data_IF_283613407881
#
_entry.id   IF_283613407881
#
_cell.length_a   1.000
_cell.length_b   1.000
_cell.length_c   1.000
_cell.angle_alpha   90.00
_cell.angle_beta   90.00
_cell.angle_gamma   90.00
#
_symmetry.space_group_name_H-M   'P 1'
#
loop_
_entity.id
_entity.type
_entity.pdbx_description
1 polymer ?
#
# COMPACT_ATOMS: atom_id res chain seq x y z
N UNK A 1 78.09 6.62 -15.17
CA UNK A 1 78.55 8.16 -14.77
C UNK A 1 77.11 8.27 -14.12
N UNK A 2 76.25 7.89 -13.96
CA UNK A 2 74.99 8.25 -13.80
C UNK A 2 74.31 7.58 -12.16
N UNK A 3 74.86 6.17 -12.12
CA UNK A 3 74.29 5.58 -11.03
C UNK A 3 75.52 5.65 -9.50
N UNK A 4 76.15 6.48 -9.63
CA UNK A 4 77.19 7.11 -8.19
C UNK A 4 76.37 8.15 -7.76
N UNK A 5 75.49 8.99 -8.12
CA UNK A 5 74.54 9.97 -7.64
C UNK A 5 73.53 9.46 -7.07
N UNK A 6 73.37 8.56 -6.91
CA UNK A 6 71.75 8.29 -6.65
C UNK A 6 72.51 7.44 -4.91
N UNK A 7 73.18 6.96 -4.76
CA UNK A 7 74.15 6.31 -3.29
C UNK A 7 74.10 7.49 -2.20
N UNK A 8 74.71 9.09 -3.04
CA UNK A 8 74.52 9.88 -1.63
C UNK A 8 73.58 10.54 -1.46
N UNK A 9 72.30 10.14 -2.03
CA UNK A 9 71.12 11.11 -1.61
C UNK A 9 70.86 10.11 -0.87
N UNK A 10 70.87 8.75 -0.49
CA UNK A 10 70.08 8.00 0.94
C UNK A 10 70.67 8.19 1.98
N UNK A 11 71.92 8.76 2.42
CA UNK A 11 72.79 9.51 3.30
C UNK A 11 72.29 10.57 4.08
N UNK A 12 71.44 11.63 3.40
CA UNK A 12 70.46 12.80 3.68
C UNK A 12 69.98 12.65 4.51
N UNK A 13 69.61 13.02 5.86
CA UNK A 13 68.48 13.42 6.99
C UNK A 13 67.81 13.54 6.72
N UNK A 14 67.62 14.32 6.03
CA UNK A 14 66.39 15.30 5.17
C UNK A 14 65.79 14.39 4.37
N UNK A 15 66.24 13.40 3.52
CA UNK A 15 65.79 12.52 3.12
C UNK A 15 65.29 11.87 3.18
N UNK A 16 65.85 10.98 4.31
CA UNK A 16 65.31 9.97 5.64
C UNK A 16 63.74 10.52 6.09
N UNK A 17 63.65 11.64 5.81
CA UNK A 17 62.58 12.26 7.12
C UNK A 17 61.44 11.94 6.30
N UNK A 18 61.49 12.61 4.75
CA UNK A 18 60.52 13.04 3.93
C UNK A 18 59.83 11.58 3.06
N UNK A 19 61.03 10.64 3.49
CA UNK A 19 60.47 8.80 2.99
C UNK A 19 59.42 8.57 4.32
N UNK A 20 60.28 8.81 5.22
CA UNK A 20 59.11 8.61 6.61
C UNK A 20 57.65 9.13 6.33
N UNK A 21 57.81 10.56 6.41
CA UNK A 21 56.34 11.37 6.36
C UNK A 21 55.66 10.98 4.67
N UNK A 22 56.15 10.73 4.08
CA UNK A 22 55.65 9.90 2.75
C UNK A 22 54.84 8.73 3.50
N UNK A 23 55.64 8.02 3.97
CA UNK A 23 54.97 6.20 4.20
C UNK A 23 53.92 6.76 5.17
N UNK A 24 53.96 7.47 6.53
CA UNK A 24 53.04 7.90 7.13
C UNK A 24 51.38 8.15 6.41
N UNK A 25 51.95 9.38 5.95
CA UNK A 25 50.85 10.04 4.91
C UNK A 25 50.03 9.01 4.14
N UNK A 26 50.84 7.97 3.73
CA UNK A 26 50.14 6.92 2.51
C UNK A 26 49.34 5.73 3.79
N UNK A 27 49.76 5.79 4.85
CA UNK A 27 49.31 4.92 5.99
C UNK A 27 48.06 5.39 6.38
N UNK A 28 47.94 6.77 6.51
CA UNK A 28 46.82 7.45 7.07
C UNK A 28 45.91 7.41 5.81
N UNK A 29 45.95 7.39 4.41
CA UNK A 29 45.14 7.47 3.29
C UNK A 29 44.55 6.44 3.45
N UNK A 30 45.37 4.99 3.29
CA UNK A 30 44.62 3.87 3.36
C UNK A 30 44.00 3.37 4.79
N UNK A 31 43.82 4.22 5.76
CA UNK A 31 43.23 3.83 6.90
C UNK A 31 41.73 4.45 6.54
N UNK A 32 41.72 5.80 6.04
CA UNK A 32 40.79 6.53 5.74
C UNK A 32 40.11 6.06 4.67
N UNK A 33 40.86 5.56 3.67
CA UNK A 33 39.51 4.97 2.95
C UNK A 33 39.49 3.61 3.27
N UNK A 34 39.85 2.72 3.84
CA UNK A 34 39.56 1.50 4.40
C UNK A 34 37.97 1.92 5.32
N UNK A 35 38.31 2.62 6.39
CA UNK A 35 37.06 3.71 7.44
C UNK A 35 36.41 3.78 6.55
N UNK A 36 36.09 4.75 5.40
CA UNK A 36 35.18 4.91 4.66
C UNK A 36 33.81 3.80 3.77
N UNK A 37 34.90 3.19 3.38
CA UNK A 37 34.63 1.89 2.70
C UNK A 37 34.06 0.97 3.98
N UNK A 38 34.29 0.79 4.79
CA UNK A 38 33.93 -0.14 5.82
C UNK A 38 32.33 0.92 6.06
N UNK A 39 32.27 2.01 6.55
CA UNK A 39 31.22 3.30 7.05
C UNK A 39 30.00 3.01 5.97
N UNK A 40 30.84 3.23 4.95
CA UNK A 40 29.61 2.92 3.71
C UNK A 40 29.24 1.84 3.51
N UNK A 41 29.47 0.72 3.78
CA UNK A 41 29.11 -0.53 3.09
C UNK A 41 27.66 -0.73 4.67
N UNK A 42 27.87 -0.92 6.00
CA UNK A 42 27.12 -0.49 6.73
C UNK A 42 26.13 -0.25 7.09
N UNK A 43 26.37 2.17 6.65
CA UNK A 43 25.15 2.18 6.68
C UNK A 43 24.02 1.85 5.89
N UNK A 44 25.09 1.48 4.68
CA UNK A 44 23.88 0.86 3.30
C UNK A 44 23.20 -0.16 3.19
N UNK A 45 23.34 -1.23 4.41
CA UNK A 45 23.36 -2.41 4.80
C UNK A 45 22.09 -2.28 5.84
N UNK A 46 21.70 -1.79 6.46
CA UNK A 46 21.71 -1.33 7.94
C UNK A 46 20.15 -0.52 7.26
N UNK A 47 20.36 0.58 6.23
CA UNK A 47 19.42 1.71 6.00
C UNK A 47 18.43 0.10 5.01
N UNK A 48 18.82 -0.52 4.22
CA UNK A 48 18.40 -0.88 3.40
C UNK A 48 17.26 -2.12 3.58
N UNK A 49 17.67 -2.90 4.82
CA UNK A 49 17.26 -3.61 6.02
C UNK A 49 16.01 -2.83 6.57
N UNK A 50 16.44 -2.07 6.91
CA UNK A 50 15.60 -1.09 7.58
C UNK A 50 14.30 -0.90 6.70
N UNK A 51 14.22 -0.12 5.43
CA UNK A 51 13.66 0.30 4.22
C UNK A 51 12.88 -1.12 3.95
N UNK A 52 13.52 -2.23 4.11
CA UNK A 52 12.71 -3.65 3.04
C UNK A 52 11.98 -3.85 4.57
N UNK A 53 12.24 -3.66 5.77
CA UNK A 53 11.38 -3.50 7.02
C UNK A 53 10.11 -3.47 6.96
N UNK A 54 10.07 -1.99 6.59
CA UNK A 54 9.08 -1.01 6.94
C UNK A 54 8.12 -0.81 5.57
N UNK A 55 8.93 -1.24 4.51
CA UNK A 55 7.77 -1.61 3.15
C UNK A 55 7.47 -2.94 3.52
N UNK A 56 7.43 -3.97 3.86
CA UNK A 56 7.17 -5.10 4.50
C UNK A 56 5.97 -4.87 5.37
N UNK A 57 6.58 -3.77 6.62
CA UNK A 57 5.24 -3.77 7.34
C UNK A 57 4.24 -2.85 6.86
N UNK A 58 4.52 -1.96 5.99
CA UNK A 58 2.89 -1.44 5.58
C UNK A 58 2.55 -2.07 4.06
N UNK A 59 2.77 -3.05 3.88
CA UNK A 59 2.51 -4.03 2.65
C UNK A 59 1.43 -4.64 3.79
N UNK A 60 1.70 -5.17 4.80
CA UNK A 60 1.22 -6.08 5.75
C UNK A 60 0.04 -5.34 6.12
N UNK A 61 -0.04 -3.89 6.64
CA UNK A 61 -1.17 -3.00 7.00
C UNK A 61 -2.23 -2.93 6.08
N UNK A 62 -2.00 -2.88 4.79
CA UNK A 62 -2.78 -2.75 3.56
C UNK A 62 -3.21 -3.85 3.35
N UNK A 63 -2.76 -5.23 3.25
CA UNK A 63 -3.27 -6.33 2.78
C UNK A 63 -4.41 -6.66 4.12
N UNK A 64 -3.66 -6.50 5.33
CA UNK A 64 -4.91 -6.50 6.65
C UNK A 64 -5.98 -5.75 6.65
N UNK A 65 -5.92 -4.29 6.19
CA UNK A 65 -7.30 -3.33 5.37
C UNK A 65 -8.10 -4.18 4.37
N UNK A 66 -7.09 -4.05 3.66
CA UNK A 66 -7.80 -4.80 2.18
C UNK A 66 -8.61 -6.50 2.87
N UNK A 67 -7.91 -7.11 3.05
CA UNK A 67 -8.33 -8.49 3.77
C UNK A 67 -9.99 -8.02 4.39
N UNK A 68 -10.26 -7.08 5.58
CA UNK A 68 -10.97 -6.29 6.24
C UNK A 68 -12.31 -6.22 5.16
N UNK A 69 -11.80 -5.52 4.61
CA UNK A 69 -12.89 -5.16 2.92
C UNK A 69 -13.47 -6.01 2.63
N UNK A 70 -12.25 -7.17 1.96
CA UNK A 70 -13.04 -8.42 1.05
C UNK A 70 -13.98 -9.16 2.03
N UNK A 71 -13.89 -9.16 3.14
CA UNK A 71 -14.59 -9.71 4.13
C UNK A 71 -15.81 -9.52 4.20
N UNK A 72 -16.26 -8.17 4.84
CA UNK A 72 -17.10 -7.34 5.05
C UNK A 72 -18.01 -7.05 3.69
N UNK A 73 -17.70 -6.94 2.75
CA UNK A 73 -18.40 -6.96 1.42
C UNK A 73 -19.24 -8.03 0.99
N UNK A 74 -17.94 -9.14 1.15
CA UNK A 74 -18.24 -10.82 1.09
C UNK A 74 -19.96 -10.96 2.06
N UNK A 75 -19.41 -10.76 3.49
CA UNK A 75 -20.59 -10.88 4.59
C UNK A 75 -21.98 -9.83 3.71
N UNK A 76 -21.77 -8.73 3.40
CA UNK A 76 -22.90 -7.95 2.84
C UNK A 76 -23.21 -8.74 1.83
N UNK A 77 -22.56 -9.50 0.44
CA UNK A 77 -23.21 -9.86 -0.57
C UNK A 77 -24.06 -11.30 -0.49
N UNK A 78 -23.63 -11.98 0.96
CA UNK A 78 -23.96 -12.83 1.67
C UNK A 78 -25.60 -12.75 2.28
N UNK A 79 -25.22 -11.53 3.23
CA UNK A 79 -26.87 -10.90 3.80
C UNK A 79 -27.55 -10.50 3.12
N UNK A 80 -27.03 -9.82 1.74
CA UNK A 80 -28.36 -9.27 0.51
C UNK A 80 -28.85 -10.62 -0.01
N UNK A 81 -28.15 -11.61 -0.41
CA UNK A 81 -28.73 -13.23 -0.94
C UNK A 81 -30.18 -13.53 -0.14
N UNK A 82 -29.98 -13.15 1.07
CA UNK A 82 -30.97 -14.10 2.01
C UNK A 82 -32.49 -13.31 1.99
N UNK A 83 -32.10 -11.71 1.40
CA UNK A 83 -34.17 -11.40 0.88
C UNK A 83 -34.00 -11.23 -0.67
N UNK A 84 -35.03 -11.88 -1.06
CA UNK A 84 -35.67 -12.47 -2.74
C UNK A 84 -36.21 -10.98 -3.12
N UNK A 85 -36.82 -10.07 -2.87
CA UNK A 85 -37.47 -9.08 -2.85
C UNK A 85 -37.23 -7.57 -2.12
N UNK A 86 -35.99 -7.30 -1.93
CA UNK A 86 -36.04 -5.72 -1.67
C UNK A 86 -36.02 -4.40 -2.29
N UNK A 87 -37.54 -3.73 -1.93
CA UNK A 87 -37.57 -2.53 -2.26
C UNK A 87 -36.41 -1.59 -2.30
N UNK A 88 -35.78 -0.31 -2.74
CA UNK A 88 -34.73 0.71 -2.45
C UNK A 88 -34.99 1.36 -1.19
N UNK A 89 -36.29 1.43 -0.71
CA UNK A 89 -35.37 2.17 0.46
C UNK A 89 -35.15 1.25 1.48
N UNK A 90 -35.54 -0.19 1.52
CA UNK A 90 -35.17 -1.36 2.37
C UNK A 90 -33.74 -1.46 1.93
N UNK A 91 -33.15 -1.85 1.14
CA UNK A 91 -32.17 -2.04 0.68
C UNK A 91 -30.87 -0.82 0.89
N UNK A 92 -31.35 1.11 0.71
CA UNK A 92 -30.88 1.78 1.84
C UNK A 92 -30.30 1.67 3.14
N UNK A 93 -31.80 1.54 3.83
CA UNK A 93 -31.83 1.57 5.19
C UNK A 93 -30.62 -0.32 5.67
N UNK A 94 -30.95 -0.85 5.12
CA UNK A 94 -30.41 -2.47 5.55
C UNK A 94 -28.33 -1.95 5.39
N UNK A 95 -27.95 -1.03 4.36
CA UNK A 95 -26.82 -0.71 3.94
C UNK A 95 -26.52 -0.06 5.19
N UNK A 96 -27.12 1.36 5.38
CA UNK A 96 -27.33 1.69 6.63
C UNK A 96 -26.70 1.01 7.91
N UNK A 97 -27.88 0.61 8.37
CA UNK A 97 -27.99 -0.62 9.41
C UNK A 97 -26.28 -1.63 9.28
N UNK A 98 -26.53 -1.80 8.26
CA UNK A 98 -24.75 -2.88 8.33
C UNK A 98 -23.32 -1.66 8.53
N UNK A 99 -23.80 -0.69 7.45
CA UNK A 99 -22.31 0.45 8.10
C UNK A 99 -22.65 0.34 9.69
N UNK A 100 -23.44 0.91 10.18
CA UNK A 100 -23.18 1.29 12.01
C UNK A 100 -23.40 0.03 12.29
N UNK A 101 -23.65 -0.75 12.02
CA UNK A 101 -23.05 -1.83 13.32
C UNK A 101 -21.91 -2.56 12.81
N UNK A 102 -21.48 -2.93 11.50
CA UNK A 102 -20.19 -3.46 11.76
C UNK A 102 -18.87 -2.18 11.95
N UNK A 103 -19.32 -0.90 12.42
CA UNK A 103 -17.97 0.57 12.62
C UNK A 103 -17.69 0.67 11.37
N UNK A 104 -17.90 0.55 10.32
CA UNK A 104 -17.40 0.09 9.16
C UNK A 104 -16.87 2.00 8.56
N UNK A 105 -15.58 2.76 8.87
CA UNK A 105 -15.06 3.52 8.38
C UNK A 105 -14.63 3.05 6.97
N UNK A 106 -16.23 3.19 5.77
CA UNK A 106 -15.96 3.58 4.25
C UNK A 106 -16.20 4.53 4.18
N UNK A 107 -15.66 4.88 2.72
CA UNK A 107 -16.29 5.73 1.91
C UNK A 107 -17.97 5.96 1.59
N UNK A 108 -17.93 4.88 0.86
CA UNK A 108 -19.61 4.69 0.29
C UNK A 108 -19.56 3.19 0.27
N UNK A 109 -20.90 2.70 0.33
CA UNK A 109 -21.60 1.41 -0.47
C UNK A 109 -22.58 1.36 -1.04
N UNK A 110 -22.42 0.18 -2.00
CA UNK A 110 -23.63 0.27 -3.29
C UNK A 110 -24.04 -1.10 -3.45
N UNK A 111 -24.57 -1.38 -4.33
CA UNK A 111 -25.24 -2.40 -4.85
C UNK A 111 -26.11 -2.07 -6.08
N UNK A 112 -25.37 -3.46 -7.16
CA UNK A 112 -25.94 -3.02 -8.50
C UNK A 112 -26.41 -4.58 -8.88
N UNK A 113 -27.27 -4.46 -9.27
CA UNK A 113 -28.54 -5.86 -9.87
C UNK A 113 -28.60 -5.76 -11.23
N UNK A 114 -28.77 -6.62 -11.71
CA UNK A 114 -28.57 -7.36 -13.45
C UNK A 114 -30.50 -6.81 -13.41
N UNK A 115 -30.62 -6.09 -14.63
CA UNK A 115 -32.28 -5.63 -15.05
C UNK A 115 -32.71 -7.06 -15.57
N UNK A 116 -34.21 -7.17 -15.01
CA UNK A 116 -34.19 -8.43 -15.28
C UNK A 116 -34.60 -9.86 -14.66
N UNK A 117 -33.28 -9.91 -14.42
CA UNK A 117 -32.71 -11.22 -14.05
C UNK A 117 -33.62 -12.16 -13.15
N UNK A 118 -34.27 -11.32 -11.93
CA UNK A 118 -34.93 -11.95 -11.00
C UNK A 118 -36.40 -12.02 -11.35
N UNK A 119 -36.67 -11.26 -12.03
CA UNK A 119 -38.47 -10.81 -12.77
C UNK A 119 -38.56 -10.54 -14.12
N UNK A 120 -38.68 -11.56 -14.89
CA UNK A 120 -38.74 -10.20 -16.29
C UNK A 120 -39.59 -9.01 -17.11
N UNK A 121 -40.48 -8.81 -16.11
CA UNK A 121 -41.59 -8.06 -15.80
C UNK A 121 -41.16 -6.53 -15.16
N UNK A 122 -40.11 -6.96 -14.19
CA UNK A 122 -39.69 -5.59 -13.33
C UNK A 122 -38.22 -5.67 -13.20
N UNK A 123 -38.11 -4.30 -14.11
CA UNK A 123 -36.89 -4.01 -14.13
C UNK A 123 -36.67 -3.06 -12.73
N UNK A 124 -35.11 -3.78 -12.05
CA UNK A 124 -34.66 -3.58 -11.03
C UNK A 124 -33.75 -2.05 -11.40
N UNK A 125 -34.06 -0.88 -10.70
CA UNK A 125 -33.14 0.33 -10.57
C UNK A 125 -32.45 0.63 -9.71
N UNK A 126 -30.90 0.14 -10.05
CA UNK A 126 -29.89 0.09 -9.55
C UNK A 126 -28.73 1.38 -10.37
N UNK A 127 -27.77 1.93 -9.47
CA UNK A 127 -27.40 1.12 -8.39
C UNK A 127 -28.22 1.78 -7.17
N UNK A 128 -28.05 0.96 -6.33
CA UNK A 128 -28.76 1.35 -4.91
C UNK A 128 -27.14 2.05 -4.16
N UNK A 129 -26.80 2.92 -3.85
CA UNK A 129 -25.46 3.83 -3.23
C UNK A 129 -25.94 4.50 -1.46
N UNK A 130 -25.09 4.31 -0.91
CA UNK A 130 -25.04 5.27 0.88
C UNK A 130 -23.37 5.85 0.85
N UNK A 131 -23.27 6.84 0.91
CA UNK A 131 -22.27 7.66 1.47
C UNK A 131 -22.04 7.98 2.48
N UNK A 132 -21.20 8.64 3.21
CA UNK A 132 -21.05 9.39 4.39
C UNK A 132 -21.37 10.73 3.93
N UNK A 133 -22.41 10.99 5.04
CA UNK A 133 -22.80 12.44 4.78
C UNK A 133 -21.73 13.85 5.03
N UNK A 134 -20.63 13.42 5.22
CA UNK A 134 -20.49 14.51 6.09
C UNK A 134 -19.59 15.36 4.50
N UNK A 135 -19.54 15.09 3.27
CA UNK A 135 -19.38 15.73 1.94
C UNK A 135 -20.11 15.02 0.84
N UNK A 136 -21.76 15.02 0.45
CA UNK A 136 -21.94 14.91 -0.16
C UNK A 136 -21.29 15.83 -2.17
N UNK A 137 -21.17 16.97 -1.15
CA UNK A 137 -21.01 18.04 -1.93
C UNK A 137 -19.59 18.46 -1.99
N UNK A 138 -18.14 17.91 -1.57
CA UNK A 138 -17.02 18.39 -1.39
C UNK A 138 -15.79 17.59 -1.69
N UNK A 139 -16.22 16.00 -1.80
CA UNK A 139 -15.73 14.92 -2.18
C UNK A 139 -15.53 14.91 -4.20
N UNK A 140 -14.49 15.55 -4.34
CA UNK A 140 -13.87 15.21 -5.54
C UNK A 140 -13.98 13.57 -5.50
N UNK A 141 -14.66 13.19 -6.86
CA UNK A 141 -14.74 12.09 -7.64
C UNK A 141 -12.98 11.28 -8.15
N UNK A 142 -12.00 11.98 -7.87
CA UNK A 142 -11.25 11.41 -8.01
C UNK A 142 -10.50 10.61 -6.91
N UNK A 143 -10.68 11.23 -5.89
CA UNK A 143 -10.32 10.46 -4.91
C UNK A 143 -11.02 9.25 -4.09
N UNK A 144 -11.93 9.15 -4.67
CA UNK A 144 -12.38 7.68 -4.48
C UNK A 144 -11.81 6.06 -5.18
N UNK A 145 -11.47 5.11 -4.52
CA UNK A 145 -11.02 3.98 -5.23
C UNK A 145 -12.13 2.95 -4.36
N UNK A 146 -12.73 1.95 -5.86
CA UNK A 146 -13.58 1.13 -5.62
C UNK A 146 -12.53 0.11 -5.36
N UNK A 147 -12.16 -0.32 -4.04
CA UNK A 147 -11.48 -1.43 -4.12
C UNK A 147 -11.77 -2.72 -3.97
N UNK A 148 -13.08 -3.20 -4.01
CA UNK A 148 -13.57 -4.18 -4.26
C UNK A 148 -15.13 -4.68 -4.54
N UNK A 149 -15.29 -5.30 -4.97
CA UNK A 149 -17.17 -5.78 -4.93
C UNK A 149 -16.97 -7.17 -5.18
N UNK A 150 -17.82 -8.09 -4.33
CA UNK A 150 -18.47 -9.01 -4.18
C UNK A 150 -19.93 -9.34 -5.28
N UNK A 151 -19.57 -10.29 -5.76
CA UNK A 151 -21.34 -10.86 -6.27
C UNK A 151 -22.05 -11.34 -5.74
N UNK A 152 -23.00 -11.18 -5.77
CA UNK A 152 -24.65 -11.43 -5.66
C UNK A 152 -25.20 -12.74 -6.27
N UNK A 153 -25.05 -13.68 -5.68
CA UNK A 153 -25.61 -15.00 -6.25
C UNK A 153 -26.89 -15.64 -6.19
N UNK A 154 -27.86 -15.62 -6.75
CA UNK A 154 -29.15 -16.65 -6.68
C UNK A 154 -29.08 -18.27 -7.00
N UNK A 155 -29.72 -19.34 -6.15
CA UNK A 155 -29.50 -20.84 -7.00
C UNK A 155 -31.23 -20.44 -8.11
N UNK A 156 -31.20 -20.78 -8.98
CA UNK A 156 -32.22 -20.71 -10.24
C UNK A 156 -32.77 -22.18 -9.54
N UNK A 157 -34.43 -22.34 -8.71
CA UNK A 157 -34.78 -23.44 -8.29
C UNK A 157 -34.68 -24.46 -9.44
N UNK A 158 -35.40 -24.42 -10.84
CA UNK A 158 -35.28 -24.95 -11.61
C UNK A 158 -34.35 -26.18 -12.36
N UNK A 159 -32.80 -24.98 -12.29
CA UNK A 159 -31.84 -25.71 -13.35
C UNK A 159 -31.18 -26.03 -11.83
N UNK A 160 -31.17 -25.67 -10.77
CA UNK A 160 -30.35 -25.87 -9.81
C UNK A 160 -28.55 -25.16 -10.05
N UNK A 161 -28.72 -23.71 -10.93
CA UNK A 161 -27.87 -23.62 -11.20
C UNK A 161 -27.38 -22.02 -10.21
N UNK A 162 -26.18 -21.61 -10.43
CA UNK A 162 -26.24 -20.27 -9.47
C UNK A 162 -25.58 -19.29 -10.54
N UNK A 163 -26.82 -18.60 -10.66
CA UNK A 163 -26.77 -17.58 -11.29
C UNK A 163 -26.40 -16.09 -10.64
N UNK A 164 -25.50 -15.15 -10.88
CA UNK A 164 -25.04 -14.01 -10.62
C UNK A 164 -26.51 -12.82 -11.09
N UNK A 165 -27.05 -11.92 -10.35
CA UNK A 165 -27.97 -11.20 -9.71
C UNK A 165 -27.59 -9.78 -9.44
N UNK A 166 -26.59 -9.76 -9.23
CA UNK A 166 -25.78 -8.56 -8.73
C UNK A 166 -23.64 -8.41 -8.01
N UNK A 167 -23.98 -7.22 -7.67
CA UNK A 167 -22.65 -6.68 -7.15
C UNK A 167 -23.30 -6.21 -6.35
N UNK A 168 -22.84 -6.27 -4.84
CA UNK A 168 -21.81 -5.47 -4.17
C UNK A 168 -20.68 -5.04 -4.08
N UNK A 169 -20.58 -3.50 -3.65
CA UNK A 169 -19.16 -2.83 -4.38
C UNK A 169 -18.64 -1.80 -2.74
N UNK A 170 -17.99 -1.74 -2.32
CA UNK A 170 -17.55 -0.62 -1.60
C UNK A 170 -16.33 0.54 -1.91
N UNK A 171 -16.90 1.71 -1.36
CA UNK A 171 -15.57 2.50 -2.28
C UNK A 171 -14.68 3.02 -0.64
N UNK A 172 -13.86 3.54 -1.01
CA UNK A 172 -12.95 4.01 0.27
C UNK A 172 -12.20 5.25 -0.09
N UNK A 173 -11.69 6.09 0.61
CA UNK A 173 -11.00 7.35 0.20
C UNK A 173 -9.49 7.02 -0.10
N UNK A 174 -8.55 7.69 -1.10
CA UNK A 174 -7.22 7.81 -1.41
C UNK A 174 -6.58 8.13 -0.70
N UNK A 175 -7.42 9.43 0.52
CA UNK A 175 -6.91 9.82 1.52
C UNK A 175 -6.24 8.97 2.57
N UNK A 176 -7.05 7.61 2.91
CA UNK A 176 -7.22 6.96 4.10
C UNK A 176 -5.73 6.13 3.48
N UNK A 177 -5.89 5.33 2.48
CA UNK A 177 -4.79 4.94 1.82
C UNK A 177 -3.05 5.35 2.25
N UNK A 178 -3.38 6.81 1.73
CA UNK A 178 -2.11 7.16 1.62
C UNK A 178 -1.01 7.90 3.25
N UNK A 179 -2.28 7.84 3.97
CA UNK A 179 -2.01 7.90 5.39
C UNK A 179 -1.03 6.68 5.64
N UNK A 180 -1.57 5.28 5.31
CA UNK A 180 -0.85 4.27 5.55
C UNK A 180 0.95 4.19 4.91
N UNK A 181 0.56 5.17 4.13
CA UNK A 181 1.95 5.47 3.42
C UNK A 181 3.10 6.16 3.93
N UNK A 182 2.31 6.95 4.18
CA UNK A 182 2.61 8.39 4.88
C UNK A 182 3.30 8.02 6.37
N UNK A 183 3.04 7.33 6.90
CA UNK A 183 3.45 6.55 8.12
C UNK A 183 4.78 5.89 8.10
N UNK A 184 4.86 5.58 6.97
CA UNK A 184 6.76 4.59 6.71
C UNK A 184 7.77 5.58 6.87
N UNK A 185 8.67 4.85 7.58
CA UNK A 185 9.80 5.15 8.51
C UNK A 185 10.65 5.30 7.64
N UNK A 186 10.84 6.13 6.67
CA UNK A 186 12.19 5.88 5.66
C UNK A 186 13.43 6.81 5.32
N UNK A 187 13.22 7.34 6.78
CA UNK A 187 14.20 8.80 7.00
C UNK A 187 13.86 10.01 6.80
N UNK A 188 14.80 11.22 7.01
CA UNK A 188 14.62 12.36 6.84
C UNK A 188 14.03 12.65 4.85
N UNK A 189 14.84 11.76 3.91
CA UNK A 189 14.10 12.40 2.78
C UNK A 189 13.62 11.48 1.78
N UNK A 190 12.95 9.77 2.40
CA UNK A 190 13.04 8.69 1.89
C UNK A 190 10.76 9.40 1.67
N UNK A 191 11.04 8.69 0.78
CA UNK A 191 9.17 8.22 0.21
C UNK A 191 9.19 6.87 -0.27
N UNK A 192 7.49 6.63 -0.10
CA UNK A 192 6.63 5.57 -0.31
C UNK A 192 5.86 5.89 -1.48
N UNK A 193 5.09 5.57 -2.52
CA UNK A 193 4.38 5.05 -3.00
C UNK A 193 4.21 3.68 -3.76
N UNK A 194 2.74 3.90 -4.00
CA UNK A 194 2.04 2.18 -4.19
C UNK A 194 1.61 2.79 -5.84
N UNK A 195 2.06 1.20 -6.52
CA UNK A 195 2.03 1.12 -7.80
C UNK A 195 0.72 0.31 -8.17
#
# INVERSE_FOLDING_TARGET
>A
MLLNKQKHQFKNPLFRILVVVSIISFLFTFFFIYKYIKYKNDVTYETREGASLEAKRAARSFNKTFDKLIKITDSIAEELVAYEELRKNEIIGRLDEIIKRKNLDLYGIGVVYIPYIDDPDVRKRSPYYLCKEKNKNDVDKSKILQLYSAPIYKIDTLTNIRIRTGIVFVDYLISDIKEIVGDLNLGKSGYGYIL
#
